data_IF_422932264666
#
_entry.id   IF_422932264666
#
_cell.length_a   1.000
_cell.length_b   1.000
_cell.length_c   1.000
_cell.angle_alpha   90.00
_cell.angle_beta   90.00
_cell.angle_gamma   90.00
#
_symmetry.space_group_name_H-M   'P 1'
#
loop_
_entity.id
_entity.type
_entity.pdbx_description
1 polymer ?
#
# COMPACT_ATOMS: atom_id res chain seq x y z
N UNK A 1 5.87 6.67 4.43
CA UNK A 1 5.87 6.68 3.09
C UNK A 1 6.43 7.85 1.87
N UNK A 2 7.52 7.47 1.24
CA UNK A 2 7.62 8.73 0.53
C UNK A 2 7.88 8.61 -1.09
N UNK A 3 5.97 8.83 -1.23
CA UNK A 3 5.42 8.24 -2.33
C UNK A 3 4.92 9.69 -2.99
N UNK A 4 5.56 10.41 -3.13
CA UNK A 4 4.94 12.15 -3.31
C UNK A 4 4.20 12.00 -4.41
N UNK A 5 3.25 12.85 -4.61
CA UNK A 5 1.63 12.66 -5.58
C UNK A 5 1.17 11.48 -5.92
N UNK A 6 0.59 10.81 -4.97
CA UNK A 6 0.23 9.64 -4.43
C UNK A 6 -0.76 9.46 -3.27
N UNK A 7 -2.35 9.14 -3.56
CA UNK A 7 -2.74 9.49 -2.00
C UNK A 7 -3.13 7.75 -2.23
N UNK A 8 -2.79 7.10 -0.76
CA UNK A 8 -3.37 5.91 -0.72
C UNK A 8 -3.65 5.45 0.89
N UNK A 9 -3.86 4.33 1.15
CA UNK A 9 -4.54 3.57 2.25
C UNK A 9 -3.75 2.75 3.46
N UNK A 10 -3.28 2.95 4.17
CA UNK A 10 -1.81 2.07 5.04
C UNK A 10 -2.82 1.17 5.91
N UNK A 11 -2.55 -0.37 5.32
CA UNK A 11 -3.11 -1.09 5.88
C UNK A 11 -5.05 -1.02 5.89
N UNK A 12 -5.32 -2.57 5.21
CA UNK A 12 -6.67 -2.28 5.02
C UNK A 12 -7.92 -2.08 6.47
N UNK A 13 -7.52 -1.60 7.74
CA UNK A 13 -8.35 -1.44 8.52
C UNK A 13 -7.60 -0.29 9.43
N UNK A 14 -7.67 0.91 8.28
CA UNK A 14 -7.41 1.97 8.74
C UNK A 14 -8.19 2.35 9.96
N UNK A 15 -7.71 2.90 11.26
CA UNK A 15 -8.60 3.39 12.49
C UNK A 15 -9.51 3.09 13.31
N UNK A 16 -9.24 1.85 13.71
CA UNK A 16 -10.03 1.40 14.70
C UNK A 16 -8.55 1.34 15.77
N UNK A 17 -9.15 2.04 17.50
CA UNK A 17 -8.32 1.95 18.34
C UNK A 17 -7.35 0.50 18.84
N UNK A 18 -7.58 -0.74 17.96
CA UNK A 18 -7.26 -1.60 17.90
C UNK A 18 -6.32 -2.17 16.99
N UNK A 19 -5.03 -2.68 17.75
CA UNK A 19 -4.03 -2.84 16.66
C UNK A 19 -3.73 -4.36 15.93
N UNK A 20 -5.16 -4.32 15.72
CA UNK A 20 -5.55 -6.09 14.88
C UNK A 20 -5.39 -5.67 13.26
N UNK A 21 -4.33 -6.64 12.88
CA UNK A 21 -4.37 -7.04 11.23
C UNK A 21 -5.44 -6.87 10.49
N UNK A 22 -5.49 -6.52 9.36
CA UNK A 22 -6.41 -7.46 8.45
C UNK A 22 -7.18 -8.19 8.59
N UNK A 23 -8.29 -8.97 8.98
CA UNK A 23 -9.07 -9.90 8.81
C UNK A 23 -9.10 -10.89 7.45
N UNK A 24 -9.01 -9.77 6.45
CA UNK A 24 -9.02 -10.31 5.00
C UNK A 24 -7.70 -10.66 4.67
N UNK A 25 -6.28 -9.82 4.86
CA UNK A 25 -5.45 -10.81 4.38
C UNK A 25 -5.41 -11.53 4.81
N UNK A 26 -5.21 -11.69 6.50
CA UNK A 26 -5.59 -12.93 7.21
C UNK A 26 -6.01 -14.28 6.52
N UNK A 27 -7.66 -14.02 6.55
CA UNK A 27 -8.18 -14.94 5.97
C UNK A 27 -7.62 -15.43 4.45
N UNK A 28 -6.55 -14.64 3.49
CA UNK A 28 -6.06 -15.25 2.72
C UNK A 28 -4.46 -16.07 2.79
N UNK A 29 -4.49 -16.10 4.23
CA UNK A 29 -3.66 -17.24 4.38
C UNK A 29 -2.57 -16.32 4.81
N UNK A 30 -2.41 -15.30 4.92
CA UNK A 30 -0.94 -14.34 4.87
C UNK A 30 -0.70 -14.47 6.70
N UNK A 31 0.31 -13.82 7.18
CA UNK A 31 0.35 -13.71 8.53
C UNK A 31 0.45 -12.53 8.98
N UNK A 32 0.01 -12.03 9.99
CA UNK A 32 -0.12 -10.97 11.07
C UNK A 32 0.96 -9.79 10.66
N UNK A 33 2.08 -10.43 10.66
CA UNK A 33 3.10 -9.25 10.56
C UNK A 33 3.29 -8.95 8.74
N UNK A 34 3.08 -9.76 7.83
CA UNK A 34 2.73 -9.12 6.57
C UNK A 34 1.46 -8.07 6.32
N UNK A 35 0.24 -8.67 6.75
CA UNK A 35 -1.13 -8.02 7.16
C UNK A 35 -0.87 -6.75 7.45
N UNK A 36 -0.14 -6.02 8.69
CA UNK A 36 0.44 -4.76 8.79
C UNK A 36 0.99 -3.95 7.41
N UNK A 37 1.70 -4.58 6.74
CA UNK A 37 2.89 -4.76 6.35
C UNK A 37 2.14 -3.46 4.72
N UNK A 38 0.82 -4.00 4.32
CA UNK A 38 0.00 -4.04 3.01
C UNK A 38 -0.68 -2.64 2.76
N UNK A 39 -0.32 -2.41 1.46
CA UNK A 39 -1.03 -0.76 1.02
C UNK A 39 -2.29 -1.14 0.16
N UNK A 40 -2.93 -0.60 0.32
CA UNK A 40 -4.32 -0.55 -0.52
C UNK A 40 -4.52 1.15 -1.48
N UNK A 41 -4.01 0.16 -2.41
CA UNK A 41 -4.65 1.26 -3.88
C UNK A 41 -5.99 1.01 -4.60
N UNK A 42 -6.86 1.75 -4.84
CA UNK A 42 -7.96 2.12 -5.43
C UNK A 42 -8.02 2.96 -6.82
N UNK A 43 -8.61 2.53 -7.65
CA UNK A 43 -8.36 3.56 -8.97
C UNK A 43 -10.48 3.95 -9.11
N UNK A 44 -10.48 5.05 -9.58
CA UNK A 44 -11.44 5.67 -9.61
C UNK A 44 -12.21 6.16 -11.08
N UNK A 45 -13.65 6.30 -11.34
CA UNK A 45 -14.08 6.79 -12.33
C UNK A 45 -13.28 8.30 -13.17
N UNK A 46 -12.18 8.79 -12.28
CA UNK A 46 -11.53 9.97 -12.86
C UNK A 46 -10.50 9.70 -12.94
N UNK A 47 -9.54 8.62 -12.79
CA UNK A 47 -8.70 8.45 -13.14
C UNK A 47 -8.27 8.50 -14.78
N UNK A 48 -7.14 8.56 -14.72
CA UNK A 48 -6.93 8.13 -16.78
C UNK A 48 -5.41 7.60 -16.09
N UNK A 49 -5.64 6.65 -17.72
CA UNK A 49 -4.39 5.60 -18.01
C UNK A 49 -2.54 6.29 -17.74
N UNK A 50 -2.52 7.22 -18.28
CA UNK A 50 -1.18 7.88 -17.97
C UNK A 50 -1.03 8.22 -16.54
N UNK A 51 -2.00 8.71 -15.49
CA UNK A 51 -1.44 9.13 -14.15
C UNK A 51 -1.85 7.40 -13.68
N UNK A 52 -2.10 6.29 -14.02
CA UNK A 52 -1.75 5.06 -13.34
C UNK A 52 -0.77 4.36 -13.81
N UNK A 53 -0.08 4.70 -14.38
CA UNK A 53 1.29 4.32 -15.20
C UNK A 53 2.44 4.68 -14.45
N UNK A 54 2.13 6.57 -14.37
CA UNK A 54 2.93 7.34 -13.53
C UNK A 54 2.60 6.99 -11.76
N UNK A 55 1.97 6.06 -11.64
CA UNK A 55 1.87 5.93 -10.06
C UNK A 55 2.74 4.97 -9.69
N UNK A 56 2.59 3.85 -10.61
CA UNK A 56 3.14 2.07 -11.17
C UNK A 56 4.28 2.97 -11.06
N UNK A 57 5.12 4.00 -11.62
CA UNK A 57 6.50 4.36 -11.50
C UNK A 57 6.96 4.58 -10.58
N UNK A 58 6.07 5.75 -9.62
CA UNK A 58 6.40 6.22 -8.24
C UNK A 58 6.03 4.78 -7.30
N UNK A 59 5.90 3.97 -7.49
CA UNK A 59 5.60 2.76 -6.70
C UNK A 59 6.24 1.76 -6.91
N UNK A 60 7.07 1.19 -7.80
CA UNK A 60 8.35 0.72 -8.10
C UNK A 60 9.35 1.20 -7.11
N UNK A 61 9.73 2.82 -7.56
CA UNK A 61 10.71 3.57 -7.29
C UNK A 61 10.53 3.92 -6.06
N UNK A 62 9.86 3.70 -5.28
CA UNK A 62 9.37 3.90 -3.41
C UNK A 62 9.82 2.20 -3.26
N UNK A 63 9.44 1.36 -3.56
CA UNK A 63 9.73 -0.03 -3.35
C UNK A 63 10.93 -0.32 -3.39
N UNK A 64 11.47 0.02 -4.47
CA UNK A 64 13.28 -0.51 -4.33
C UNK A 64 14.09 0.32 -3.50
N UNK A 65 13.83 1.58 -3.66
CA UNK A 65 14.35 2.79 -2.16
C UNK A 65 14.63 1.71 -1.35
N UNK A 66 13.45 1.59 -0.48
CA UNK A 66 13.10 0.96 0.66
C UNK A 66 13.85 -0.26 0.95
N UNK A 67 13.75 -1.19 -0.28
CA UNK A 67 14.73 -2.72 0.09
C UNK A 67 15.98 -2.05 0.53
N UNK A 68 16.78 -1.07 -0.76
CA UNK A 68 17.96 -0.24 -0.49
C UNK A 68 18.53 0.12 0.98
N UNK A 69 17.65 0.86 1.47
CA UNK A 69 17.66 1.27 3.11
C UNK A 69 17.83 0.40 4.40
N UNK A 70 16.95 -0.56 3.71
CA UNK A 70 17.13 -2.06 4.82
C UNK A 70 17.87 -2.95 4.67
N UNK A 71 19.55 -2.54 3.83
CA UNK A 71 20.75 -3.03 3.78
C UNK A 71 21.49 -2.83 4.24
#
# INVERSE_FOLDING_TARGET
MNMKNIACSTGSACSSASLEPSHVITALGYDTELAHTAIRFSVGRFNNSDEIAAAGKIIINAATASKAEKK
#
